data_IF_303652301156
#
_entry.id   IF_303652301156
#
_cell.length_a   1.000
_cell.length_b   1.000
_cell.length_c   1.000
_cell.angle_alpha   90.00
_cell.angle_beta   90.00
_cell.angle_gamma   90.00
#
_symmetry.space_group_name_H-M   'P 1'
#
loop_
_entity.id
_entity.type
_entity.pdbx_description
1 polymer ?
#
# COMPACT_ATOMS: atom_id res chain seq x y z
N UNK A 1 46.44 -28.71 31.81
CA UNK A 1 45.41 -27.62 31.65
C UNK A 1 44.06 -28.16 31.25
N UNK A 2 43.08 -28.08 32.13
CA UNK A 2 41.61 -29.15 31.86
C UNK A 2 41.04 -29.02 30.84
N UNK A 3 40.51 -30.27 30.05
CA UNK A 3 39.75 -30.17 28.64
C UNK A 3 37.85 -29.86 29.07
N UNK A 4 38.15 -28.62 29.72
CA UNK A 4 36.93 -27.50 29.91
C UNK A 4 36.81 -26.60 28.57
N UNK A 5 37.73 -26.43 27.83
CA UNK A 5 37.97 -25.76 26.26
C UNK A 5 37.41 -26.37 25.18
N UNK A 6 37.22 -27.71 25.06
CA UNK A 6 36.78 -28.15 23.89
C UNK A 6 35.01 -28.23 23.68
N UNK A 7 34.31 -27.96 24.96
CA UNK A 7 33.32 -27.52 25.02
C UNK A 7 31.83 -26.76 24.51
N UNK A 8 32.14 -26.05 23.74
CA UNK A 8 30.69 -25.08 23.24
C UNK A 8 30.37 -26.00 22.39
N UNK A 9 29.67 -26.95 22.78
CA UNK A 9 28.45 -27.56 22.34
C UNK A 9 28.23 -27.28 20.44
N UNK A 10 27.82 -27.57 19.60
CA UNK A 10 27.19 -27.04 17.99
C UNK A 10 25.74 -26.52 18.28
N UNK A 11 24.95 -27.36 19.22
CA UNK A 11 24.12 -27.01 19.79
C UNK A 11 23.79 -26.02 20.68
N UNK A 12 24.73 -25.70 21.31
CA UNK A 12 24.70 -24.38 22.08
C UNK A 12 25.27 -22.72 20.63
N UNK A 13 25.47 -22.94 20.11
CA UNK A 13 26.56 -22.22 18.77
C UNK A 13 25.01 -21.78 17.57
N UNK A 14 24.37 -23.10 17.49
CA UNK A 14 23.08 -23.03 16.48
C UNK A 14 22.07 -21.93 17.53
N UNK A 15 21.91 -22.44 18.92
CA UNK A 15 20.40 -22.27 19.56
C UNK A 15 20.83 -20.58 20.18
N UNK A 16 22.32 -19.91 20.32
CA UNK A 16 22.22 -18.82 20.39
C UNK A 16 22.53 -17.96 18.82
N UNK A 17 22.72 -18.72 17.58
CA UNK A 17 22.29 -17.93 16.34
C UNK A 17 20.39 -17.68 16.37
N UNK A 18 20.04 -18.86 16.43
CA UNK A 18 18.73 -18.87 16.44
C UNK A 18 17.88 -17.52 17.34
N UNK A 19 19.06 -17.18 18.43
CA UNK A 19 18.35 -16.38 19.14
C UNK A 19 18.63 -14.64 18.66
N UNK A 20 20.07 -14.67 18.07
CA UNK A 20 20.36 -13.76 17.71
C UNK A 20 19.08 -13.37 16.07
N UNK A 21 19.11 -14.31 15.63
CA UNK A 21 18.32 -14.20 14.25
C UNK A 21 16.90 -13.59 15.09
N UNK A 22 16.35 -14.50 15.88
CA UNK A 22 15.13 -13.71 16.61
C UNK A 22 14.81 -12.96 17.10
N UNK A 23 15.83 -12.24 17.16
CA UNK A 23 16.13 -10.68 18.16
C UNK A 23 15.92 -9.54 17.06
N UNK A 24 16.94 -9.65 15.62
CA UNK A 24 16.48 -9.01 14.49
C UNK A 24 15.31 -9.01 14.10
N UNK A 25 14.62 -10.62 14.10
CA UNK A 25 13.03 -10.39 13.19
C UNK A 25 11.97 -9.67 14.04
N UNK A 26 12.36 -9.30 15.77
CA UNK A 26 11.72 -8.30 16.35
C UNK A 26 11.67 -7.19 16.22
N UNK A 27 13.20 -6.52 16.08
CA UNK A 27 13.28 -5.45 15.58
C UNK A 27 13.04 -4.76 14.31
N UNK A 28 13.22 -6.03 13.40
CA UNK A 28 12.39 -5.36 11.93
C UNK A 28 10.96 -5.10 11.88
N UNK A 29 10.28 -6.00 12.95
CA UNK A 29 8.96 -5.86 13.32
C UNK A 29 8.09 -4.69 14.08
N UNK A 30 9.37 -4.16 14.64
CA UNK A 30 9.20 -3.60 15.75
C UNK A 30 9.59 -2.03 15.09
N UNK A 31 10.72 -1.86 13.99
CA UNK A 31 10.75 -1.01 13.32
C UNK A 31 9.23 -0.38 11.83
N UNK A 32 8.93 -1.72 11.37
CA UNK A 32 7.84 -1.75 10.56
C UNK A 32 6.57 -1.17 11.22
N UNK A 33 5.96 -1.68 12.11
CA UNK A 33 5.57 -1.23 13.12
C UNK A 33 5.18 0.16 13.85
N UNK A 34 6.44 0.91 13.90
CA UNK A 34 6.55 2.01 14.22
C UNK A 34 6.40 3.18 12.68
N UNK A 35 6.70 2.35 11.60
CA UNK A 35 6.67 3.02 10.42
C UNK A 35 4.99 2.89 10.00
N UNK A 36 4.37 1.76 10.40
CA UNK A 36 2.87 1.99 10.98
C UNK A 36 2.22 2.61 11.50
N UNK A 37 2.29 2.95 12.28
CA UNK A 37 1.82 4.18 12.92
C UNK A 37 2.28 5.67 12.71
N UNK A 38 3.03 5.93 12.28
CA UNK A 38 3.72 7.04 11.93
C UNK A 38 2.96 7.31 10.48
N UNK A 39 2.53 6.16 9.47
CA UNK A 39 1.90 6.57 8.10
C UNK A 39 0.39 6.22 8.91
N UNK A 40 -0.18 5.66 9.83
CA UNK A 40 -1.57 5.79 10.20
C UNK A 40 -1.62 7.13 10.82
N UNK A 41 -0.50 7.83 11.53
CA UNK A 41 -0.92 9.04 12.10
C UNK A 41 -0.59 10.34 11.35
N UNK A 42 -0.16 9.92 10.12
CA UNK A 42 -0.34 10.68 9.18
C UNK A 42 -1.26 11.01 8.28
N UNK A 43 -1.58 9.74 7.99
CA UNK A 43 -3.16 9.59 7.20
C UNK A 43 -4.40 9.97 8.06
N UNK A 44 -4.28 10.15 9.51
CA UNK A 44 -5.39 10.79 10.45
C UNK A 44 -5.44 12.37 10.15
N UNK A 45 -3.91 12.72 10.44
CA UNK A 45 -3.97 14.32 10.59
C UNK A 45 -4.34 14.79 8.80
N UNK A 46 -4.01 13.99 7.75
CA UNK A 46 -4.67 15.05 6.19
C UNK A 46 -6.09 14.07 6.23
N UNK A 47 -6.46 12.74 7.01
CA UNK A 47 -7.81 12.28 6.90
C UNK A 47 -9.24 13.20 7.20
N UNK A 48 -8.60 13.76 8.67
CA UNK A 48 -10.09 13.74 9.01
C UNK A 48 -10.60 15.37 8.44
N UNK A 49 -9.31 16.12 8.22
CA UNK A 49 -9.46 17.57 7.22
C UNK A 49 -9.80 17.15 5.75
N UNK A 50 -9.09 16.26 5.31
CA UNK A 50 -9.90 15.71 3.77
C UNK A 50 -11.01 15.16 4.13
N UNK A 51 -11.78 14.56 5.06
CA UNK A 51 -13.31 13.74 4.80
C UNK A 51 -13.74 15.41 4.57
N UNK A 52 -13.58 16.42 5.10
CA UNK A 52 -14.66 17.46 5.65
C UNK A 52 -14.37 18.24 4.37
N UNK A 53 -13.17 18.56 3.96
CA UNK A 53 -13.34 19.28 2.57
C UNK A 53 -13.63 18.09 1.53
N UNK A 54 -13.83 16.57 1.59
CA UNK A 54 -14.43 16.55 0.41
C UNK A 54 -16.29 16.81 0.60
N UNK A 55 -16.48 16.60 2.18
CA UNK A 55 -17.91 17.12 2.08
C UNK A 55 -18.41 18.29 1.99
N UNK A 56 -17.61 19.46 2.02
CA UNK A 56 -17.81 20.69 0.89
C UNK A 56 -17.71 20.82 -0.88
N UNK A 57 -16.91 19.85 -1.02
CA UNK A 57 -15.92 19.65 -2.30
C UNK A 57 -17.11 19.73 -2.80
N UNK A 58 -18.03 18.19 -2.33
CA UNK A 58 -19.23 17.49 -3.13
C UNK A 58 -20.67 18.73 -2.58
N UNK A 59 -20.73 19.35 -1.97
CA UNK A 59 -22.11 19.75 -1.31
C UNK A 59 -21.60 21.05 -1.55
N UNK A 60 -21.01 22.17 -1.92
CA UNK A 60 -20.75 23.57 -2.25
C UNK A 60 -21.42 23.72 -3.86
N UNK A 61 -21.28 22.83 -4.83
CA UNK A 61 -21.83 22.89 -6.28
C UNK A 61 -22.97 23.56 -5.90
N UNK A 62 -23.71 22.91 -5.44
CA UNK A 62 -25.41 22.86 -5.01
C UNK A 62 -25.52 24.29 -4.81
N UNK A 63 -25.18 25.34 -3.99
CA UNK A 63 -25.78 26.62 -3.76
C UNK A 63 -25.13 27.68 -4.92
N UNK A 64 -23.87 27.38 -5.22
CA UNK A 64 -23.02 28.44 -5.83
C UNK A 64 -23.51 28.11 -7.15
N UNK A 65 -23.92 26.83 -7.74
CA UNK A 65 -24.84 26.98 -9.15
C UNK A 65 -25.87 27.49 -9.19
N UNK A 66 -26.56 27.74 -7.40
CA UNK A 66 -28.23 28.58 -7.73
C UNK A 66 -27.42 30.34 -7.91
N UNK A 67 -26.46 30.15 -7.00
CA UNK A 67 -26.20 31.72 -7.18
C UNK A 67 -25.80 32.19 -8.21
N UNK A 68 -24.95 31.08 -8.92
CA UNK A 68 -24.31 32.02 -10.44
C UNK A 68 -25.33 31.82 -11.44
N UNK A 69 -26.16 30.94 -11.13
CA UNK A 69 -27.47 30.93 -12.00
C UNK A 69 -28.35 32.12 -12.20
N UNK A 70 -28.59 32.80 -10.50
CA UNK A 70 -29.48 34.47 -10.53
C UNK A 70 -28.62 35.14 -10.93
N UNK A 71 -27.44 35.53 -10.20
CA UNK A 71 -26.34 36.01 -11.28
C UNK A 71 -26.45 36.53 -12.38
N UNK A 72 -26.31 35.70 -13.66
CA UNK A 72 -26.10 35.68 -14.95
C UNK A 72 -27.57 35.74 -15.36
N UNK A 73 -28.90 35.48 -14.73
CA UNK A 73 -30.06 36.04 -15.14
C UNK A 73 -30.23 37.09 -14.90
N UNK A 74 -29.97 37.85 -13.39
CA UNK A 74 -30.10 39.62 -12.85
C UNK A 74 -29.32 40.24 -14.00
N UNK A 75 -28.18 39.85 -14.36
CA UNK A 75 -26.69 40.76 -14.94
C UNK A 75 -27.21 40.85 -16.46
N UNK A 76 -27.85 39.68 -17.08
CA UNK A 76 -27.71 39.56 -18.59
C UNK A 76 -29.25 39.23 -18.92
N UNK A 77 -30.47 40.01 -18.01
CA UNK A 77 -31.54 39.23 -18.24
C UNK A 77 -31.60 37.95 -19.15
N UNK A 78 -30.86 37.09 -18.76
CA UNK A 78 -31.14 35.63 -19.58
C UNK A 78 -31.84 34.63 -19.20
N UNK A 79 -32.88 34.05 -20.34
CA UNK A 79 -33.67 33.21 -19.72
C UNK A 79 -33.07 31.59 -18.86
N UNK A 80 -33.96 31.57 -18.14
CA UNK A 80 -33.12 30.55 -16.48
C UNK A 80 -32.85 29.15 -17.60
N UNK A 81 -33.33 28.88 -18.39
CA UNK A 81 -32.67 27.63 -19.17
C UNK A 81 -30.87 27.92 -19.83
N UNK A 82 -31.07 28.97 -20.38
CA UNK A 82 -29.65 29.43 -20.98
C UNK A 82 -28.63 29.99 -19.74
N UNK A 83 -29.21 30.40 -18.69
CA UNK A 83 -28.33 30.56 -17.64
C UNK A 83 -27.55 28.73 -16.87
N UNK A 84 -28.87 28.11 -17.02
CA UNK A 84 -28.52 26.73 -16.57
C UNK A 84 -27.61 26.26 -17.24
N UNK A 85 -27.60 25.87 -18.93
CA UNK A 85 -26.69 25.38 -19.75
C UNK A 85 -25.33 25.89 -19.77
N UNK A 86 -25.64 27.17 -19.51
CA UNK A 86 -23.80 28.29 -19.36
C UNK A 86 -22.89 28.04 -18.29
N UNK A 87 -24.00 27.67 -17.18
CA UNK A 87 -23.04 27.44 -15.20
C UNK A 87 -23.06 25.77 -15.89
N UNK A 88 -23.97 24.70 -16.30
CA UNK A 88 -23.47 23.29 -16.45
C UNK A 88 -22.38 23.01 -17.45
N UNK A 89 -22.43 23.94 -18.70
CA UNK A 89 -21.45 23.99 -19.44
C UNK A 89 -19.67 24.18 -18.62
N UNK A 90 -19.53 25.36 -18.26
CA UNK A 90 -18.38 25.80 -17.30
C UNK A 90 -18.32 24.63 -16.38
N UNK A 91 -19.38 23.53 -15.81
CA UNK A 91 -18.46 22.56 -14.79
C UNK A 91 -18.20 21.23 -15.50
N UNK A 92 -19.13 21.41 -17.09
CA UNK A 92 -18.16 20.14 -18.03
C UNK A 92 -16.85 20.42 -18.19
N UNK A 93 -16.53 21.91 -18.81
CA UNK A 93 -15.27 22.71 -18.69
C UNK A 93 -14.33 21.77 -17.78
N UNK A 94 -14.55 22.13 -16.30
CA UNK A 94 -13.86 22.18 -14.92
C UNK A 94 -13.40 20.55 -14.90
N UNK A 95 -14.62 19.86 -15.06
CA UNK A 95 -14.16 18.46 -14.88
C UNK A 95 -13.41 17.41 -16.08
N UNK A 96 -13.46 18.48 -17.14
CA UNK A 96 -13.22 17.55 -18.37
C UNK A 96 -10.71 18.31 -18.33
N UNK A 97 -10.99 19.12 -17.49
CA UNK A 97 -9.66 19.70 -17.14
C UNK A 97 -9.09 19.23 -15.72
N UNK A 98 -9.90 18.86 -14.66
CA UNK A 98 -9.50 17.77 -13.45
C UNK A 98 -9.59 16.62 -13.65
N UNK A 99 -10.49 15.56 -14.77
CA UNK A 99 -10.30 15.02 -15.51
C UNK A 99 -8.82 14.23 -16.47
N UNK A 100 -8.15 15.29 -17.10
CA UNK A 100 -6.91 14.93 -17.88
C UNK A 100 -5.80 15.68 -16.86
N UNK A 101 -5.89 16.11 -15.62
CA UNK A 101 -4.95 16.32 -14.64
C UNK A 101 -5.11 15.16 -14.23
N UNK A 102 -6.27 14.32 -13.27
CA UNK A 102 -6.09 13.20 -12.76
C UNK A 102 -5.43 12.01 -13.65
N UNK A 103 -5.82 12.11 -15.00
CA UNK A 103 -5.12 11.02 -15.59
C UNK A 103 -3.57 11.13 -15.87
N UNK A 104 -3.35 12.29 -16.24
CA UNK A 104 -1.35 12.40 -16.02
C UNK A 104 -1.14 12.11 -14.57
N UNK A 105 -1.76 12.40 -13.80
CA UNK A 105 -1.01 11.69 -12.30
C UNK A 105 -1.17 10.80 -12.16
N UNK A 106 -1.68 9.65 -12.76
CA UNK A 106 -2.40 8.54 -12.41
C UNK A 106 -0.95 7.60 -13.43
N UNK A 107 -1.15 8.19 -14.45
CA UNK A 107 0.38 7.82 -15.98
C UNK A 107 1.30 7.90 -15.23
N UNK A 108 1.52 9.09 -14.06
CA UNK A 108 3.38 9.68 -13.80
C UNK A 108 3.44 8.25 -12.04
N UNK A 109 1.97 7.89 -11.80
CA UNK A 109 2.58 7.35 -10.69
C UNK A 109 3.18 5.81 -10.90
N UNK A 110 4.47 5.01 -10.46
CA UNK A 110 4.97 4.09 -10.06
C UNK A 110 3.75 2.57 -10.48
N UNK A 111 3.78 2.07 -11.51
CA UNK A 111 2.51 0.88 -11.00
C UNK A 111 3.49 -0.24 -10.04
N UNK A 112 2.38 -0.01 -9.01
CA UNK A 112 2.79 -0.66 -7.70
C UNK A 112 3.27 -1.92 -8.28
N UNK A 113 4.77 -2.58 -8.17
CA UNK A 113 5.24 -3.44 -8.41
C UNK A 113 4.96 -5.03 -7.76
N UNK A 114 3.70 -4.72 -7.15
CA UNK A 114 3.16 -5.84 -5.95
C UNK A 114 3.45 -7.34 -6.66
N UNK A 115 3.20 -7.53 -8.61
CA UNK A 115 3.61 -8.72 -9.12
C UNK A 115 4.47 -9.13 -9.26
N UNK A 116 5.64 -8.47 -9.13
CA UNK A 116 7.33 -8.93 -9.70
C UNK A 116 7.97 -9.46 -8.52
N UNK A 117 8.00 -9.02 -6.91
CA UNK A 117 8.33 -9.40 -5.75
C UNK A 117 7.57 -10.81 -5.43
N UNK A 118 6.09 -10.66 -5.71
CA UNK A 118 5.53 -12.27 -5.53
C UNK A 118 5.92 -13.10 -6.86
N UNK A 119 6.33 -12.84 -7.60
CA UNK A 119 6.98 -13.84 -8.67
C UNK A 119 8.51 -14.43 -8.78
N UNK A 120 8.86 -13.02 -8.04
CA UNK A 120 10.36 -13.81 -7.70
C UNK A 120 10.74 -14.38 -6.34
N UNK A 121 9.77 -14.03 -5.02
CA UNK A 121 9.71 -15.29 -4.34
C UNK A 121 9.07 -16.56 -4.70
N UNK A 122 8.71 -16.76 -5.49
CA UNK A 122 7.98 -17.92 -6.23
C UNK A 122 9.13 -18.59 -6.53
N UNK A 123 10.04 -17.64 -7.49
CA UNK A 123 11.11 -18.24 -8.42
C UNK A 123 12.28 -18.87 -7.64
N UNK A 124 12.52 -18.15 -6.14
CA UNK A 124 13.49 -18.48 -5.22
C UNK A 124 12.92 -19.67 -4.66
N UNK A 125 11.77 -20.32 -4.48
CA UNK A 125 11.07 -21.45 -3.92
C UNK A 125 10.92 -22.74 -4.55
N UNK A 126 10.44 -22.04 -6.05
CA UNK A 126 10.84 -23.45 -7.30
C UNK A 126 11.88 -23.92 -7.99
N UNK A 127 13.31 -23.11 -7.24
CA UNK A 127 14.49 -23.43 -7.66
C UNK A 127 15.09 -24.51 -6.43
N UNK A 128 14.21 -24.57 -5.35
CA UNK A 128 14.74 -25.49 -4.48
C UNK A 128 14.88 -26.88 -4.87
N UNK A 129 15.76 -28.03 -5.29
CA UNK A 129 15.33 -29.61 -5.90
C UNK A 129 15.03 -30.07 -4.15
N UNK A 130 13.92 -31.11 -3.86
CA UNK A 130 13.56 -31.38 -2.77
C UNK A 130 14.84 -32.75 -2.96
N UNK A 131 16.16 -32.88 -1.97
CA UNK A 131 16.36 -33.63 -1.55
C UNK A 131 15.64 -35.13 -1.32
N UNK A 132 16.26 -36.27 -2.15
CA UNK A 132 15.39 -37.50 -1.66
C UNK A 132 16.04 -38.15 0.02
N UNK A 133 15.04 -38.52 0.63
CA UNK A 133 15.42 -38.59 1.82
C UNK A 133 16.31 -40.34 1.22
N UNK A 134 17.83 -39.68 1.40
CA UNK A 134 18.81 -40.95 1.77
C UNK A 134 18.71 -42.03 3.14
N UNK A 135 17.78 -42.82 3.35
CA UNK A 135 17.32 -43.71 4.63
C UNK A 135 16.12 -44.10 4.40
N UNK A 136 15.16 -44.24 3.50
CA UNK A 136 14.05 -45.30 3.15
C UNK A 136 14.34 -46.68 2.66
N UNK A 137 15.62 -46.85 2.38
CA UNK A 137 15.44 -48.33 1.38
C UNK A 137 16.84 -49.03 2.43
N UNK A 138 17.29 -48.79 3.82
CA UNK A 138 18.08 -49.61 4.94
C UNK A 138 17.26 -50.19 5.54
N UNK A 139 15.93 -50.52 5.41
CA UNK A 139 15.12 -51.42 6.29
C UNK A 139 15.07 -52.73 6.01
N UNK A 140 15.58 -53.05 4.63
CA UNK A 140 15.45 -53.95 3.64
C UNK A 140 16.54 -55.57 3.86
N UNK A 141 17.27 -55.22 4.56
CA UNK A 141 18.29 -56.23 4.85
C UNK A 141 18.25 -56.93 6.32
N UNK A 142 17.41 -57.95 6.66
CA UNK A 142 17.45 -58.71 8.01
C UNK A 142 18.18 -60.17 7.52
N UNK A 143 19.23 -60.45 7.58
CA UNK A 143 19.71 -61.56 7.65
C UNK A 143 18.72 -62.56 8.02
N UNK A 144 18.87 -63.70 7.58
CA UNK A 144 17.91 -65.05 7.68
C UNK A 144 18.59 -65.83 8.90
#
# INVERSE_FOLDING_TARGET
MSAADEGRSIGKLVAEASGQMSELMRDEIALAKAKLREDVQRGKKGGSAGAVALVFLVLAPFPLTAALVFWLRNWWDLPLAIAFLIVGALYLVIAGIAGLVAKREFQRMPKPDIGSSAKESAAVLSNVKPRPREGADEGDRLPA
#
